data_IF_452799276043
#
_entry.id   IF_452799276043
#
_cell.length_a   1.000
_cell.length_b   1.000
_cell.length_c   1.000
_cell.angle_alpha   90.00
_cell.angle_beta   90.00
_cell.angle_gamma   90.00
#
_symmetry.space_group_name_H-M   'P 1'
#
loop_
_entity.id
_entity.type
_entity.pdbx_description
1 polymer ?
#
# COMPACT_ATOMS: atom_id res chain seq x y z
N UNK A 1 -7.14 -29.95 -44.55
CA UNK A 1 -7.27 -29.80 -43.40
C UNK A 1 -6.13 -30.04 -42.20
N UNK A 2 -5.28 -29.54 -42.39
CA UNK A 2 -4.03 -29.94 -41.30
C UNK A 2 -3.72 -28.05 -40.94
N UNK A 3 -4.10 -27.69 -41.87
CA UNK A 3 -3.69 -25.77 -41.22
C UNK A 3 -5.01 -25.18 -40.11
N UNK A 4 -6.28 -25.68 -40.64
CA UNK A 4 -7.26 -25.36 -39.87
C UNK A 4 -7.33 -25.72 -38.16
N UNK A 5 -6.50 -26.87 -37.68
CA UNK A 5 -6.32 -27.06 -36.52
C UNK A 5 -5.24 -26.55 -35.61
N UNK A 6 -4.35 -26.05 -36.49
CA UNK A 6 -3.20 -25.07 -35.88
C UNK A 6 -4.34 -23.39 -36.07
N UNK A 7 -4.90 -22.87 -36.74
CA UNK A 7 -5.31 -21.90 -36.31
C UNK A 7 -6.47 -22.17 -34.67
N UNK A 8 -6.93 -23.09 -34.97
CA UNK A 8 -7.99 -23.29 -33.44
C UNK A 8 -6.67 -23.54 -32.35
N UNK A 9 -5.48 -23.74 -32.20
CA UNK A 9 -4.83 -23.92 -31.01
C UNK A 9 -4.82 -22.52 -31.14
N UNK A 10 -4.27 -21.38 -31.53
CA UNK A 10 -4.07 -20.20 -31.53
C UNK A 10 -5.48 -19.32 -31.05
N UNK A 11 -6.42 -19.48 -30.69
CA UNK A 11 -7.87 -18.59 -30.52
C UNK A 11 -8.37 -19.09 -28.99
N UNK A 12 -7.72 -19.86 -28.00
CA UNK A 12 -7.36 -19.94 -26.95
C UNK A 12 -6.42 -19.55 -25.83
N UNK A 13 -5.80 -18.35 -26.43
CA UNK A 13 -5.28 -17.08 -25.17
C UNK A 13 -6.09 -16.23 -25.31
N UNK A 14 -7.20 -16.44 -25.59
CA UNK A 14 -7.67 -14.81 -24.93
C UNK A 14 -7.74 -14.95 -23.87
N UNK A 15 -6.66 -14.07 -23.00
CA UNK A 15 -6.58 -13.64 -21.83
C UNK A 15 -7.49 -12.80 -21.08
N UNK A 16 -8.98 -13.30 -21.18
CA UNK A 16 -9.76 -12.39 -20.94
C UNK A 16 -9.25 -11.27 -19.51
N UNK A 17 -9.46 -10.10 -20.44
CA UNK A 17 -9.01 -8.52 -19.81
C UNK A 17 -10.49 -8.87 -18.39
N UNK A 18 -9.73 -8.89 -17.26
CA UNK A 18 -11.09 -8.27 -16.16
C UNK A 18 -11.55 -7.19 -16.33
N UNK A 19 -11.93 -6.52 -16.27
CA UNK A 19 -12.68 -5.10 -16.26
C UNK A 19 -14.01 -4.91 -15.48
N UNK A 20 -13.88 -3.66 -14.65
CA UNK A 20 -15.01 -3.20 -14.14
C UNK A 20 -15.29 -1.94 -13.68
N UNK A 21 -16.32 -1.21 -12.84
CA UNK A 21 -16.30 -0.36 -11.98
C UNK A 21 -17.53 -0.44 -11.15
N UNK A 22 -16.83 0.09 -10.03
CA UNK A 22 -17.23 0.03 -8.57
C UNK A 22 -18.75 1.13 -9.00
N UNK A 23 -19.79 0.58 -9.25
CA UNK A 23 -20.58 1.72 -8.80
C UNK A 23 -20.91 2.54 -7.87
N UNK A 24 -20.43 2.37 -6.25
CA UNK A 24 -20.71 2.88 -5.23
C UNK A 24 -19.70 4.18 -5.40
N UNK A 25 -18.10 3.87 -6.07
CA UNK A 25 -17.67 5.24 -5.69
C UNK A 25 -16.54 5.69 -7.09
N UNK A 26 -17.08 4.95 -8.25
CA UNK A 26 -16.63 5.17 -9.57
C UNK A 26 -15.30 4.41 -9.81
N UNK A 27 -14.96 3.62 -9.18
CA UNK A 27 -13.34 3.17 -9.16
C UNK A 27 -13.79 2.28 -10.35
N UNK A 28 -12.75 2.75 -11.65
CA UNK A 28 -12.62 1.58 -12.44
C UNK A 28 -11.04 0.64 -12.20
N UNK A 29 -11.47 -0.50 -12.52
CA UNK A 29 -10.19 -1.16 -12.61
C UNK A 29 -10.29 -2.37 -14.02
N UNK A 30 -9.07 -2.86 -14.18
CA UNK A 30 -8.29 -3.73 -15.38
C UNK A 30 -7.37 -4.67 -14.95
N UNK A 31 -7.59 -5.75 -15.13
CA UNK A 31 -6.74 -6.61 -15.10
C UNK A 31 -5.66 -7.22 -16.09
N UNK A 32 -4.67 -7.19 -15.97
CA UNK A 32 -3.80 -7.83 -17.30
C UNK A 32 -3.12 -9.03 -16.68
N UNK A 33 -3.05 -10.19 -17.30
CA UNK A 33 -1.96 -11.29 -17.20
C UNK A 33 -1.12 -11.15 -18.03
N UNK A 34 0.49 -10.83 -17.74
CA UNK A 34 1.51 -10.76 -18.61
C UNK A 34 2.24 -11.70 -18.40
N UNK A 35 2.66 -13.02 -17.83
CA UNK A 35 3.26 -13.84 -17.64
C UNK A 35 2.45 -15.00 -16.74
N UNK A 36 2.52 -16.18 -17.55
CA UNK A 36 1.90 -17.64 -16.65
C UNK A 36 3.28 -18.74 -17.32
N UNK A 37 3.83 -18.71 -16.28
CA UNK A 37 4.75 -20.50 -16.60
C UNK A 37 3.83 -21.40 -15.53
N UNK A 38 3.81 -22.31 -16.34
CA UNK A 38 2.80 -23.91 -15.34
C UNK A 38 4.37 -24.06 -14.90
N UNK A 39 3.85 -24.19 -13.46
CA UNK A 39 4.83 -25.16 -12.42
C UNK A 39 3.55 -26.57 -12.22
N UNK A 40 4.71 -27.19 -11.64
CA UNK A 40 4.14 -28.69 -10.77
C UNK A 40 3.86 -28.85 -10.41
N UNK A 41 2.82 -27.12 -9.24
CA UNK A 41 1.79 -27.39 -8.50
C UNK A 41 1.66 -26.50 -8.30
N UNK A 42 2.12 -24.66 -8.48
CA UNK A 42 1.56 -23.75 -8.60
C UNK A 42 1.91 -23.16 -10.27
N UNK A 43 1.42 -22.53 -10.46
CA UNK A 43 1.72 -21.75 -11.66
C UNK A 43 2.98 -20.13 -11.16
N UNK A 44 3.95 -19.96 -11.72
CA UNK A 44 3.68 -18.71 -11.61
C UNK A 44 3.19 -17.81 -12.89
N UNK A 45 2.42 -16.80 -12.11
CA UNK A 45 1.87 -15.50 -12.67
C UNK A 45 1.98 -14.53 -12.33
N UNK A 46 2.26 -13.30 -12.88
CA UNK A 46 2.25 -11.82 -13.44
C UNK A 46 0.82 -11.58 -13.67
N UNK A 47 0.37 -11.04 -12.83
CA UNK A 47 -1.09 -9.76 -12.96
C UNK A 47 -0.76 -8.57 -12.57
N UNK A 48 -1.08 -7.43 -13.49
CA UNK A 48 -1.22 -6.32 -13.12
C UNK A 48 -2.59 -6.11 -13.18
N UNK A 49 -3.32 -4.96 -11.73
CA UNK A 49 -4.15 -4.75 -11.75
C UNK A 49 -4.47 -2.53 -11.83
N UNK A 50 -4.89 -2.58 -12.79
CA UNK A 50 -5.46 -0.92 -12.79
C UNK A 50 -5.95 -0.41 -11.78
N UNK A 51 -6.16 0.42 -11.34
CA UNK A 51 -6.87 1.08 -10.01
C UNK A 51 -7.31 2.27 -10.81
N UNK A 52 -8.33 3.30 -11.01
CA UNK A 52 -8.57 4.85 -11.33
C UNK A 52 -8.27 5.41 -10.05
N UNK A 53 -8.46 5.42 -9.18
CA UNK A 53 -8.60 5.71 -7.62
C UNK A 53 -7.70 6.01 -7.02
N UNK A 54 -6.36 4.74 -7.44
CA UNK A 54 -4.89 4.86 -6.71
C UNK A 54 -4.29 5.61 -7.13
N UNK A 55 -3.70 6.36 -6.14
CA UNK A 55 -2.59 7.95 -6.36
C UNK A 55 -1.26 7.01 -6.63
N UNK A 56 -0.87 5.56 -6.01
CA UNK A 56 0.24 5.38 -5.50
C UNK A 56 1.27 4.61 -6.84
N UNK A 57 2.28 4.74 -7.18
CA UNK A 57 3.22 4.45 -8.19
C UNK A 57 3.68 2.94 -7.77
N UNK A 58 3.00 1.88 -8.47
CA UNK A 58 3.79 0.56 -8.66
C UNK A 58 5.23 0.37 -9.86
N UNK A 59 5.29 -0.91 -9.70
CA UNK A 59 6.44 -1.24 -10.62
C UNK A 59 6.04 -1.15 -12.18
N UNK A 60 4.87 -1.00 -12.65
CA UNK A 60 3.89 -1.11 -13.54
C UNK A 60 3.52 0.67 -13.84
N UNK A 61 3.73 1.32 -12.87
CA UNK A 61 3.51 2.99 -12.66
C UNK A 61 2.40 3.59 -12.29
N UNK A 62 1.46 4.53 -12.13
CA UNK A 62 0.69 5.21 -11.25
C UNK A 62 -0.50 4.50 -11.77
N UNK A 63 -1.18 4.17 -10.50
CA UNK A 63 -2.30 3.24 -10.22
C UNK A 63 -2.83 1.71 -10.73
N UNK A 64 -1.13 1.58 -11.58
CA UNK A 64 -0.82 0.08 -11.54
C UNK A 64 -0.12 -0.76 -10.14
N UNK A 65 -0.68 -1.96 -9.83
CA UNK A 65 -0.06 -3.11 -8.96
C UNK A 65 0.04 -4.50 -9.49
N UNK A 66 0.42 -5.13 -8.42
CA UNK A 66 0.69 -6.56 -9.14
C UNK A 66 0.75 -7.32 -7.37
N UNK A 67 0.43 -8.18 -7.17
CA UNK A 67 0.31 -9.28 -6.16
C UNK A 67 2.02 -8.94 -5.01
N UNK A 68 2.67 -9.23 -5.80
CA UNK A 68 4.00 -8.96 -5.48
C UNK A 68 4.33 -8.06 -4.95
N UNK A 69 3.34 -7.05 -4.98
CA UNK A 69 3.90 -5.36 -4.79
C UNK A 69 3.02 -5.20 -3.51
N UNK A 70 2.90 -6.28 -2.43
CA UNK A 70 2.68 -6.30 -0.97
C UNK A 70 3.61 -5.99 -0.01
N UNK A 71 3.34 -4.47 0.71
CA UNK A 71 4.59 -4.29 1.84
C UNK A 71 3.80 -3.09 2.78
N UNK A 72 4.72 -3.06 4.11
CA UNK A 72 4.64 -2.32 4.73
C UNK A 72 4.59 -1.32 5.00
N UNK A 73 4.25 -0.49 6.08
CA UNK A 73 5.06 1.03 6.37
C UNK A 73 4.63 0.99 7.92
N UNK A 74 6.36 0.92 8.90
CA UNK A 74 5.77 1.17 10.02
C UNK A 74 5.99 3.10 10.11
N UNK A 75 4.86 3.11 10.95
CA UNK A 75 4.85 5.04 11.39
C UNK A 75 5.65 5.15 12.40
N UNK A 76 5.92 6.50 12.93
CA UNK A 76 6.54 6.97 13.94
C UNK A 76 6.03 6.54 15.20
N UNK A 77 4.69 6.34 15.57
CA UNK A 77 3.73 6.26 16.64
C UNK A 77 3.40 4.82 16.96
N UNK A 78 4.10 4.03 15.86
CA UNK A 78 4.09 2.55 16.41
C UNK A 78 2.96 1.69 15.30
N UNK A 79 1.91 2.69 14.55
CA UNK A 79 0.86 1.97 13.77
C UNK A 79 1.58 1.29 12.48
N UNK A 80 1.16 0.65 11.80
CA UNK A 80 1.85 0.05 10.42
C UNK A 80 0.21 0.05 9.83
N UNK A 81 0.65 0.34 8.66
CA UNK A 81 -0.17 0.68 7.31
C UNK A 81 0.27 -0.68 6.24
N UNK A 82 -0.68 -1.36 5.69
CA UNK A 82 -0.50 -2.29 4.87
C UNK A 82 -0.85 -2.07 3.64
N UNK A 83 0.07 -1.93 2.63
CA UNK A 83 -0.33 -2.03 1.14
C UNK A 83 -0.68 -3.02 0.27
N UNK A 84 -1.52 -3.64 0.22
CA UNK A 84 -1.75 -4.87 -0.62
C UNK A 84 -1.76 -4.52 -2.23
N UNK A 85 -1.12 -4.91 -2.58
CA UNK A 85 -0.98 -5.38 -4.03
C UNK A 85 -0.62 -4.05 -5.12
N UNK A 86 0.44 -3.03 -4.34
CA UNK A 86 0.91 -1.83 -4.72
C UNK A 86 -0.32 -0.86 -5.27
N UNK A 87 -1.52 -1.31 -6.06
CA UNK A 87 -2.54 -0.30 -6.10
C UNK A 87 -3.34 -0.73 -5.51
N UNK A 88 -3.78 -2.05 -4.20
CA UNK A 88 -4.97 -2.10 -3.46
C UNK A 88 -5.18 -1.22 -2.49
N UNK A 89 -6.04 -2.17 -1.45
CA UNK A 89 -6.69 -1.72 -0.40
C UNK A 89 -5.25 -1.22 0.81
N UNK A 90 -5.58 -0.20 1.72
CA UNK A 90 -4.82 0.01 2.73
C UNK A 90 -5.65 -0.09 3.93
N UNK A 91 -4.87 -1.19 5.03
CA UNK A 91 -5.12 -1.61 5.96
C UNK A 91 -4.25 -1.03 7.13
N UNK A 92 -4.70 -0.01 7.96
CA UNK A 92 -3.91 0.22 9.42
C UNK A 92 -4.14 -0.64 10.32
N UNK A 93 -3.50 -0.99 10.71
CA UNK A 93 -3.20 -1.48 12.11
C UNK A 93 -2.46 -0.76 13.03
N UNK A 94 -3.12 -0.64 14.41
CA UNK A 94 -2.57 -0.03 15.15
C UNK A 94 -2.23 -0.64 16.90
N UNK A 95 -0.78 -0.41 17.48
CA UNK A 95 -0.75 -0.93 18.90
C UNK A 95 -2.17 -0.88 19.96
N UNK A 96 -2.14 -2.45 20.32
CA UNK A 96 -3.04 -2.12 21.28
C UNK A 96 -3.00 -1.09 22.70
N UNK A 97 -1.64 -0.79 23.33
CA UNK A 97 -0.82 0.68 24.10
C UNK A 97 -1.37 1.82 23.44
N UNK A 98 -1.86 2.59 24.45
CA UNK A 98 -2.13 3.70 23.71
C UNK A 98 -0.91 4.32 23.04
N UNK A 99 -1.03 5.11 21.98
CA UNK A 99 -0.52 5.65 20.69
C UNK A 99 -0.27 7.09 21.57
N UNK A 100 1.28 7.32 21.72
CA UNK A 100 1.73 8.56 22.21
C UNK A 100 2.27 9.76 20.85
N UNK A 101 0.59 10.37 20.55
CA UNK A 101 0.86 11.33 19.10
C UNK A 101 1.51 12.26 18.94
N UNK A 102 1.77 12.83 20.29
CA UNK A 102 2.81 13.85 20.59
C UNK A 102 4.47 13.72 20.26
N UNK A 103 4.71 12.91 21.08
CA UNK A 103 5.71 12.47 20.88
C UNK A 103 6.24 11.72 19.64
N UNK A 104 5.28 11.45 18.93
CA UNK A 104 5.72 10.84 17.51
C UNK A 104 5.43 12.11 16.60
N UNK A 105 4.81 13.19 16.79
CA UNK A 105 5.27 14.55 15.85
C UNK A 105 6.27 15.31 16.10
N UNK A 106 6.87 15.24 17.44
CA UNK A 106 8.18 15.78 18.18
C UNK A 106 8.92 15.09 16.90
N UNK A 107 8.70 13.81 16.95
CA UNK A 107 10.16 13.22 16.06
C UNK A 107 10.39 13.42 14.45
N UNK A 108 8.66 13.56 14.44
CA UNK A 108 8.73 13.72 12.72
C UNK A 108 9.38 15.68 12.29
N UNK A 109 9.58 16.00 12.96
CA UNK A 109 9.58 17.76 13.23
C UNK A 109 10.95 17.55 13.08
N UNK A 110 11.51 17.30 14.29
CA UNK A 110 12.98 16.91 14.12
C UNK A 110 13.80 16.42 13.34
N UNK A 111 13.35 15.17 12.65
CA UNK A 111 13.74 14.41 10.98
C UNK A 111 13.51 15.79 9.74
N UNK A 112 12.63 16.49 10.22
CA UNK A 112 12.48 17.07 9.08
C UNK A 112 13.00 18.66 9.23
N UNK A 113 13.03 19.22 10.24
CA UNK A 113 14.34 20.24 10.57
C UNK A 113 15.88 19.87 10.01
N UNK A 114 16.37 18.90 10.68
CA UNK A 114 17.67 18.25 9.71
C UNK A 114 17.53 18.21 7.99
N UNK A 115 16.75 17.94 7.53
CA UNK A 115 16.08 18.46 6.23
C UNK A 115 16.02 19.59 5.54
N UNK A 116 15.26 20.70 6.35
CA UNK A 116 14.82 21.66 5.58
C UNK A 116 14.89 22.70 7.34
N UNK A 117 15.16 24.42 6.52
CA UNK A 117 15.10 25.15 7.89
C UNK A 117 14.05 25.70 7.79
N UNK A 118 13.25 25.58 9.42
CA UNK A 118 11.80 25.50 9.75
C UNK A 118 12.13 25.98 10.73
N UNK A 119 11.13 27.06 10.87
CA UNK A 119 10.68 28.57 11.86
C UNK A 119 10.31 27.55 13.85
N UNK A 120 10.93 27.91 14.65
CA UNK A 120 10.09 27.45 16.09
C UNK A 120 8.47 27.43 15.72
N UNK A 121 8.44 28.67 15.34
CA UNK A 121 6.63 28.90 15.48
C UNK A 121 5.82 27.84 14.37
N UNK A 122 6.39 27.62 13.35
CA UNK A 122 6.02 26.90 12.27
C UNK A 122 6.19 25.06 12.80
N UNK A 123 7.32 25.05 13.23
CA UNK A 123 6.87 23.84 14.36
C UNK A 123 6.25 23.15 14.81
N UNK A 124 5.97 24.04 15.76
CA UNK A 124 4.94 24.41 17.07
C UNK A 124 3.71 24.46 16.38
N UNK A 125 3.02 24.33 14.92
CA UNK A 125 1.89 24.37 14.52
C UNK A 125 2.19 23.07 13.94
N UNK A 126 3.01 22.90 13.34
CA UNK A 126 2.88 21.44 12.92
C UNK A 126 2.86 20.25 13.43
N UNK A 127 3.22 20.22 14.62
CA UNK A 127 3.18 19.65 16.02
C UNK A 127 1.81 19.40 16.42
N UNK A 128 0.95 20.64 16.68
CA UNK A 128 -0.61 20.57 17.16
C UNK A 128 -1.46 19.95 15.73
N UNK A 129 -1.41 19.93 14.46
CA UNK A 129 -1.85 19.41 13.27
C UNK A 129 -1.21 17.92 13.73
N UNK A 130 -0.33 17.09 13.41
CA UNK A 130 0.21 15.61 13.18
C UNK A 130 -0.40 15.03 14.88
N UNK A 131 -0.28 15.93 15.93
CA UNK A 131 -0.75 15.74 16.92
C UNK A 131 -2.52 14.82 16.65
N UNK A 132 -3.02 15.60 15.94
CA UNK A 132 -4.82 15.11 16.34
C UNK A 132 -5.21 14.72 14.03
N UNK A 133 -4.00 14.52 13.25
CA UNK A 133 -4.48 13.88 12.13
C UNK A 133 -3.54 12.38 11.84
N UNK A 134 -4.18 11.66 12.34
CA UNK A 134 -3.01 10.41 12.15
C UNK A 134 -2.54 10.10 10.59
N UNK A 135 -3.60 10.39 9.30
CA UNK A 135 -3.06 10.39 8.30
C UNK A 135 -1.83 11.28 7.97
N UNK A 136 -2.11 12.88 8.42
CA UNK A 136 -1.09 13.62 7.90
C UNK A 136 0.14 13.10 8.80
N UNK A 137 0.27 12.70 10.11
CA UNK A 137 1.50 12.30 10.63
C UNK A 137 2.18 10.95 10.05
N UNK A 138 1.25 9.73 9.88
CA UNK A 138 1.87 8.44 8.82
C UNK A 138 1.97 9.14 7.54
N UNK A 139 1.78 10.36 6.71
CA UNK A 139 2.35 10.86 5.81
C UNK A 139 4.06 11.22 6.01
N UNK A 140 3.72 12.11 6.74
CA UNK A 140 5.13 12.89 7.17
C UNK A 140 5.79 12.49 7.65
N UNK A 141 5.64 10.69 8.53
CA UNK A 141 6.46 9.53 8.70
C UNK A 141 7.53 8.93 7.86
N UNK A 142 6.17 8.66 6.68
CA UNK A 142 7.03 8.34 5.46
C UNK A 142 7.65 8.97 4.70
N UNK A 143 7.41 10.43 4.12
CA UNK A 143 8.20 11.20 3.86
C UNK A 143 9.79 11.46 4.67
N UNK A 144 9.56 11.80 5.95
CA UNK A 144 11.28 11.67 6.74
C UNK A 144 11.83 10.53 7.15
N UNK A 145 11.53 9.61 6.65
CA UNK A 145 11.66 8.22 6.71
C UNK A 145 11.77 7.95 8.45
N UNK A 146 10.82 8.35 9.33
CA UNK A 146 10.43 8.10 11.09
C UNK A 146 9.60 6.73 11.18
N UNK A 147 10.44 6.08 11.46
CA UNK A 147 9.45 4.55 12.07
C UNK A 147 9.44 4.53 13.56
N UNK A 148 9.04 3.80 14.20
CA UNK A 148 9.17 3.18 15.51
C UNK A 148 9.95 2.04 15.35
N UNK A 149 10.62 1.84 16.33
CA UNK A 149 10.86 0.25 16.30
C UNK A 149 9.81 -1.01 17.11
N UNK A 150 9.47 -2.01 16.16
CA UNK A 150 8.40 -3.13 16.43
C UNK A 150 9.10 -4.36 16.54
N UNK A 151 8.97 -5.12 17.63
CA UNK A 151 9.76 -6.46 17.99
C UNK A 151 8.82 -7.34 17.23
N UNK A 152 9.28 -8.77 16.42
CA UNK A 152 8.52 -9.58 16.38
C UNK A 152 7.85 -9.94 17.61
N UNK A 153 6.48 -10.73 16.96
CA UNK A 153 5.44 -10.35 17.80
C UNK A 153 4.64 -9.82 18.47
N UNK A 154 5.01 -8.55 18.14
CA UNK A 154 3.75 -7.12 18.38
C UNK A 154 2.89 -7.54 17.85
N UNK A 155 1.57 -7.29 19.22
CA UNK A 155 0.28 -7.75 18.46
C UNK A 155 -0.22 -6.36 17.92
N UNK A 156 -0.98 -6.01 16.86
CA UNK A 156 -1.71 -5.12 16.37
C UNK A 156 -3.18 -4.98 15.88
N UNK A 157 -3.89 -4.20 16.02
CA UNK A 157 -5.06 -4.25 15.66
C UNK A 157 -5.77 -3.31 14.88
N UNK A 158 -6.69 -4.25 13.93
CA UNK A 158 -7.42 -3.28 12.78
C UNK A 158 -8.90 -3.45 12.93
N UNK A 159 -9.81 -2.28 12.85
CA UNK A 159 -11.00 -2.57 12.33
C UNK A 159 -11.42 -3.36 11.35
N UNK A 160 -10.40 -3.40 10.31
CA UNK A 160 -11.01 -4.41 9.35
C UNK A 160 -10.88 -5.47 9.25
N UNK A 161 -9.25 -6.21 10.04
CA UNK A 161 -8.37 -7.39 10.27
C UNK A 161 -8.69 -8.03 11.54
N UNK A 162 -8.77 -7.22 12.12
CA UNK A 162 -8.97 -7.51 13.74
C UNK A 162 -7.61 -7.60 13.94
N UNK A 163 -7.23 -8.49 15.32
CA UNK A 163 -6.04 -8.75 15.95
C UNK A 163 -5.32 -9.61 15.40
N UNK A 164 -3.83 -8.67 14.88
CA UNK A 164 -2.72 -9.42 14.16
C UNK A 164 -1.70 -9.38 14.72
N UNK A 165 -0.86 -10.42 14.37
CA UNK A 165 0.98 -10.36 14.94
C UNK A 165 1.72 -10.39 13.64
N UNK A 166 3.04 -9.52 14.39
CA UNK A 166 4.07 -9.76 13.61
C UNK A 166 5.01 -11.14 13.52
#
# INVERSE_FOLDING_TARGET
MKILKKLVLFALIASGTQAGVNLKNGNFYITYTDIVVPGGGHDLIIERTYNSRSPEKGWFGYGWGSDYETYLNVSADGSVVVHENGSGAMTRFTPKQAVNPEAAAKKIVEAMRKKTSVSSQVANSLIKKLKNDAELRQAYAKRFNVKANLAAGTELFSNVRGLQRL
#
